data_IF_222882098080
#
_entry.id   IF_222882098080
#
_cell.length_a   1.000
_cell.length_b   1.000
_cell.length_c   1.000
_cell.angle_alpha   90.00
_cell.angle_beta   90.00
_cell.angle_gamma   90.00
#
_symmetry.space_group_name_H-M   'P 1'
#
loop_
_entity.id
_entity.type
_entity.pdbx_description
1 polymer ?
#
# COMPACT_ATOMS: atom_id res chain seq x y z
N UNK A 1 -14.88 -18.68 -20.55
CA UNK A 1 -14.39 -18.33 -21.68
C UNK A 1 -12.73 -18.08 -21.72
N UNK A 2 -12.03 -17.06 -21.39
CA UNK A 2 -10.16 -17.10 -21.58
C UNK A 2 -9.78 -18.34 -20.87
N UNK A 3 -10.12 -18.86 -19.98
CA UNK A 3 -9.07 -19.85 -19.18
C UNK A 3 -9.64 -21.01 -19.95
N UNK A 4 -10.68 -21.07 -20.59
CA UNK A 4 -11.20 -22.78 -21.20
C UNK A 4 -10.36 -22.64 -22.76
N UNK A 5 -10.60 -21.40 -23.41
CA UNK A 5 -9.41 -20.96 -24.48
C UNK A 5 -8.11 -21.49 -24.53
N UNK A 6 -7.61 -20.66 -23.44
CA UNK A 6 -6.29 -21.62 -23.09
C UNK A 6 -6.08 -22.84 -22.40
N UNK A 7 -7.21 -23.28 -22.12
CA UNK A 7 -7.13 -25.05 -22.42
C UNK A 7 -7.22 -25.73 -23.77
N UNK A 8 -8.26 -25.41 -24.51
CA UNK A 8 -8.27 -25.40 -25.70
C UNK A 8 -6.86 -25.39 -26.55
N UNK A 9 -6.36 -24.64 -26.25
CA UNK A 9 -5.00 -24.18 -27.11
C UNK A 9 -4.00 -25.09 -26.42
N UNK A 10 -4.28 -25.91 -25.45
CA UNK A 10 -3.06 -27.07 -25.00
C UNK A 10 -1.93 -26.10 -23.91
N UNK A 11 -2.09 -24.79 -23.54
CA UNK A 11 -1.60 -24.42 -22.40
C UNK A 11 -1.40 -25.15 -21.54
N UNK A 12 -0.15 -25.37 -20.99
CA UNK A 12 0.14 -26.27 -19.36
C UNK A 12 -0.73 -25.04 -18.53
N UNK A 13 -0.96 -25.45 -17.00
CA UNK A 13 -2.15 -24.47 -16.18
C UNK A 13 -1.48 -23.72 -15.50
N UNK A 14 0.36 -23.81 -15.47
CA UNK A 14 1.22 -22.97 -14.95
C UNK A 14 1.06 -21.89 -15.95
N UNK A 15 1.45 -22.02 -17.48
CA UNK A 15 1.63 -21.13 -18.35
C UNK A 15 0.48 -20.33 -18.29
N UNK A 16 -0.62 -20.94 -18.15
CA UNK A 16 -2.45 -20.11 -18.29
C UNK A 16 -2.39 -19.50 -17.49
N UNK A 17 -2.00 -19.77 -15.67
CA UNK A 17 -2.03 -18.83 -14.81
C UNK A 17 -1.58 -17.45 -15.35
N UNK A 18 0.02 -17.70 -15.05
CA UNK A 18 1.16 -16.49 -15.47
C UNK A 18 0.57 -15.26 -16.41
N UNK A 19 0.10 -16.10 -17.60
CA UNK A 19 -0.34 -15.65 -19.06
C UNK A 19 -1.37 -14.81 -19.12
N UNK A 20 -2.50 -15.65 -18.38
CA UNK A 20 -4.22 -15.36 -18.84
C UNK A 20 -4.29 -14.79 -17.20
N UNK A 21 -4.39 -15.60 -16.20
CA UNK A 21 -5.24 -15.24 -14.98
C UNK A 21 -4.34 -14.25 -14.32
N UNK A 22 -3.04 -13.78 -14.08
CA UNK A 22 -2.41 -12.73 -13.46
C UNK A 22 -2.56 -11.46 -14.12
N UNK A 23 -2.28 -11.34 -15.58
CA UNK A 23 -2.60 -9.92 -15.97
C UNK A 23 -4.07 -9.67 -15.83
N UNK A 24 -4.70 -10.62 -15.79
CA UNK A 24 -6.24 -10.15 -15.88
C UNK A 24 -6.74 -9.28 -14.11
N UNK A 25 -5.88 -9.97 -13.31
CA UNK A 25 -6.13 -9.90 -11.99
C UNK A 25 -5.28 -8.77 -11.72
N UNK A 26 -4.50 -8.24 -12.75
CA UNK A 26 -3.47 -6.69 -12.25
C UNK A 26 -4.17 -5.68 -11.61
N UNK A 27 -5.21 -5.18 -11.95
CA UNK A 27 -6.15 -4.39 -11.50
C UNK A 27 -6.62 -4.70 -10.23
N UNK A 28 -6.90 -5.36 -9.86
CA UNK A 28 -7.33 -5.56 -8.51
C UNK A 28 -5.94 -6.43 -7.29
N UNK A 29 -5.53 -6.83 -7.89
CA UNK A 29 -3.76 -6.99 -6.87
C UNK A 29 -3.07 -5.41 -6.69
N UNK A 30 -3.25 -4.76 -7.88
CA UNK A 30 -2.92 -3.20 -7.51
C UNK A 30 -3.42 -2.24 -6.34
N UNK A 31 -5.04 -2.53 -5.90
CA UNK A 31 -5.87 -2.09 -5.51
C UNK A 31 -5.52 -2.95 -4.29
N UNK A 32 -5.04 -4.48 -3.81
CA UNK A 32 -4.61 -4.59 -2.70
C UNK A 32 -3.83 -4.38 -2.10
N UNK A 33 -2.90 -4.05 -3.15
CA UNK A 33 -1.35 -3.80 -3.00
C UNK A 33 -1.72 -2.69 -1.96
N UNK A 34 -2.02 -1.58 -2.91
CA UNK A 34 -2.38 -0.48 -1.91
C UNK A 34 -2.96 -0.38 -0.80
N UNK A 35 -3.89 -1.10 -0.93
CA UNK A 35 -4.74 -0.83 0.77
C UNK A 35 -3.71 -1.51 1.97
N UNK A 36 -2.62 -2.75 1.40
CA UNK A 36 -1.98 -3.53 2.08
C UNK A 36 -0.89 -2.45 2.83
N UNK A 37 -0.36 -1.92 1.90
CA UNK A 37 0.93 -1.12 1.93
C UNK A 37 0.50 0.51 2.76
N UNK A 38 -0.88 0.77 2.23
CA UNK A 38 -1.36 1.94 3.26
C UNK A 38 -1.65 1.40 4.68
N UNK A 39 -2.40 0.30 4.97
CA UNK A 39 -2.54 -0.38 6.66
C UNK A 39 -1.21 -0.56 7.25
N UNK A 40 -0.07 -1.74 6.79
CA UNK A 40 1.05 -1.52 7.12
C UNK A 40 2.14 0.17 7.21
N UNK A 41 2.10 0.36 6.28
CA UNK A 41 2.74 1.73 6.39
C UNK A 41 2.34 2.49 7.82
N UNK A 42 0.69 2.58 7.48
CA UNK A 42 0.64 3.74 9.29
C UNK A 42 0.21 2.92 10.33
N UNK A 43 0.86 1.48 10.19
CA UNK A 43 0.89 0.51 11.10
C UNK A 43 1.95 1.20 12.40
N UNK A 44 0.97 1.94 13.76
CA UNK A 44 1.89 2.26 14.77
C UNK A 44 1.93 1.16 15.96
N UNK A 45 0.84 0.21 16.10
CA UNK A 45 0.72 -0.56 17.54
C UNK A 45 1.68 -1.62 17.11
N UNK A 46 1.94 -2.35 16.03
CA UNK A 46 2.73 -3.29 16.24
C UNK A 46 3.88 -3.21 16.60
N UNK A 47 4.73 -2.14 15.67
CA UNK A 47 6.04 -1.90 15.80
C UNK A 47 6.26 -1.05 17.53
N UNK A 48 5.09 -0.44 17.88
CA UNK A 48 5.64 0.34 19.12
C UNK A 48 6.24 -0.96 20.33
N UNK A 49 5.13 -2.30 20.54
CA UNK A 49 5.44 -3.22 21.16
C UNK A 49 6.09 -4.34 20.45
N UNK A 50 6.47 -4.40 19.45
CA UNK A 50 7.56 -5.22 18.52
C UNK A 50 9.17 -5.19 19.27
N UNK A 51 8.81 -3.29 19.17
CA UNK A 51 10.70 -3.07 17.98
C UNK A 51 10.91 -2.50 20.07
N UNK A 52 11.88 -2.92 20.65
CA UNK A 52 12.19 -2.61 21.66
C UNK A 52 13.57 -1.64 21.83
N UNK A 53 14.39 -1.08 20.68
CA UNK A 53 15.23 -0.70 20.66
C UNK A 53 14.85 0.81 19.80
N UNK A 54 15.50 2.28 20.37
CA UNK A 54 15.53 3.05 19.50
C UNK A 54 15.88 3.24 18.53
N UNK A 55 16.86 2.31 17.72
CA UNK A 55 17.57 2.25 16.74
C UNK A 55 16.62 1.59 15.28
N UNK A 56 15.72 0.97 15.91
CA UNK A 56 14.97 0.41 14.71
C UNK A 56 13.54 0.92 14.66
N UNK A 57 13.19 2.31 15.21
CA UNK A 57 11.82 2.98 14.90
C UNK A 57 11.71 2.85 13.65
N UNK A 58 9.88 2.68 13.54
CA UNK A 58 9.18 3.32 12.42
C UNK A 58 9.30 4.60 12.44
N UNK A 59 9.00 5.33 11.32
CA UNK A 59 9.00 7.08 10.73
C UNK A 59 7.57 6.85 11.90
N UNK A 60 6.32 6.42 12.08
CA UNK A 60 5.33 6.15 13.03
C UNK A 60 5.22 6.23 14.16
N UNK A 61 6.48 5.37 14.79
CA UNK A 61 6.69 5.22 16.18
C UNK A 61 7.36 6.67 16.76
N UNK A 62 8.48 7.11 15.43
CA UNK A 62 9.30 8.21 15.81
C UNK A 62 8.60 9.46 16.18
N UNK A 63 7.59 9.85 15.12
CA UNK A 63 6.95 11.15 15.37
C UNK A 63 5.92 10.70 16.29
N UNK A 64 5.37 9.84 17.04
CA UNK A 64 4.75 10.25 18.02
C UNK A 64 5.40 10.17 19.27
N UNK A 65 6.64 9.66 19.46
CA UNK A 65 7.46 9.99 20.78
C UNK A 65 8.07 11.58 20.69
N UNK A 66 8.40 12.21 19.19
CA UNK A 66 8.85 13.58 19.45
C UNK A 66 7.02 14.51 19.79
N UNK A 67 5.71 14.12 19.30
CA UNK A 67 4.69 14.94 19.96
C UNK A 67 4.71 14.17 21.53
N UNK A 68 5.12 12.89 22.03
CA UNK A 68 4.74 13.02 23.57
C UNK A 68 6.18 13.80 23.95
N UNK A 69 7.41 13.96 23.82
CA UNK A 69 8.48 14.38 24.74
C UNK A 69 8.39 15.80 24.30
N UNK A 70 7.21 16.43 23.43
CA UNK A 70 7.30 17.78 23.45
C UNK A 70 5.80 18.14 24.25
N UNK A 71 5.50 17.41 25.41
CA UNK A 71 4.24 17.40 26.02
C UNK A 71 4.89 18.43 27.21
N UNK A 72 5.91 18.36 27.90
CA UNK A 72 6.65 19.26 28.51
C UNK A 72 7.67 20.24 28.29
N UNK A 73 7.44 20.94 26.85
CA UNK A 73 8.28 21.87 26.17
C UNK A 73 7.61 22.42 25.14
N UNK A 74 8.15 23.71 24.75
CA UNK A 74 7.26 24.66 23.62
C UNK A 74 7.39 22.96 22.87
N UNK A 75 6.02 22.57 21.78
CA UNK A 75 5.90 21.73 20.74
C UNK A 75 6.57 22.48 19.59
N UNK A 76 7.83 22.15 19.03
CA UNK A 76 7.93 22.41 17.76
C UNK A 76 7.05 21.82 16.67
N UNK A 77 6.04 21.95 16.32
CA UNK A 77 5.16 22.13 15.48
C UNK A 77 5.66 22.44 13.97
N UNK A 78 6.57 23.18 13.93
CA UNK A 78 7.33 23.12 12.62
C UNK A 78 8.03 21.71 12.09
N UNK A 79 8.62 21.17 13.44
CA UNK A 79 9.04 19.80 13.11
C UNK A 79 8.38 18.87 13.15
N UNK A 80 6.98 18.65 14.03
CA UNK A 80 6.10 18.10 13.50
C UNK A 80 5.12 17.44 12.22
N UNK A 81 4.65 19.00 11.83
CA UNK A 81 4.44 19.10 10.83
C UNK A 81 5.18 18.68 9.04
N UNK A 82 6.53 18.97 9.20
CA UNK A 82 7.35 18.82 8.30
C UNK A 82 7.40 16.80 8.33
N UNK A 83 7.97 16.46 9.15
CA UNK A 83 7.71 15.10 9.08
C UNK A 83 6.18 14.11 9.01
N UNK A 84 5.17 14.72 9.72
CA UNK A 84 3.67 14.23 8.79
C UNK A 84 4.02 13.99 7.35
N UNK A 85 4.10 15.43 6.52
CA UNK A 85 4.39 15.73 5.57
C UNK A 85 4.91 14.86 4.31
N UNK A 86 6.77 14.29 5.53
CA UNK A 86 7.84 13.70 4.94
C UNK A 86 7.01 12.02 5.01
N UNK A 87 6.29 11.40 5.77
CA UNK A 87 5.73 10.39 5.95
C UNK A 87 4.07 10.01 5.15
N UNK A 88 3.88 11.37 4.52
CA UNK A 88 3.01 11.23 3.40
C UNK A 88 3.31 10.71 2.06
N UNK A 89 4.46 11.18 1.38
CA UNK A 89 4.96 11.34 0.39
C UNK A 89 5.76 9.70 -0.25
N UNK A 90 5.49 8.70 0.41
CA UNK A 90 5.34 7.20 -0.39
C UNK A 90 4.13 6.76 -0.72
N UNK A 91 3.11 7.32 0.25
CA UNK A 91 1.57 7.06 0.38
C UNK A 91 0.99 7.58 -1.79
N UNK A 92 1.83 8.78 -1.38
CA UNK A 92 1.53 9.56 -2.67
C UNK A 92 1.96 9.02 -3.57
N UNK A 93 3.48 8.56 -4.08
CA UNK A 93 4.15 8.01 -4.90
C UNK A 93 3.04 6.33 -5.24
N UNK A 94 3.40 5.60 -4.26
CA UNK A 94 2.29 4.64 -4.54
C UNK A 94 0.96 4.52 -4.96
N UNK A 95 0.02 5.67 -4.70
CA UNK A 95 -0.89 6.17 -5.52
C UNK A 95 -0.60 6.52 -7.06
N UNK A 96 0.04 7.76 -7.38
CA UNK A 96 0.18 7.88 -8.58
C UNK A 96 0.78 6.97 -9.37
N UNK A 97 1.69 5.59 -8.76
CA UNK A 97 1.99 4.60 -9.58
C UNK A 97 0.90 3.86 -9.84
N UNK A 98 -0.07 3.15 -8.85
CA UNK A 98 -1.17 2.13 -8.98
C UNK A 98 -2.60 2.83 -9.41
N UNK A 99 -2.16 4.56 -9.80
CA UNK A 99 -3.99 4.96 -9.84
C UNK A 99 -4.24 5.15 -11.53
N UNK A 100 -3.24 4.38 -12.43
CA UNK A 100 -3.98 4.17 -13.15
C UNK A 100 -4.66 2.38 -13.71
N UNK A 101 -4.16 1.87 -12.52
CA UNK A 101 -4.76 0.20 -12.55
C UNK A 101 -6.16 0.61 -11.60
N UNK A 102 -6.21 1.63 -10.47
CA UNK A 102 -7.48 1.76 -10.06
C UNK A 102 -8.39 2.33 -10.58
N UNK A 103 -8.09 3.14 -11.31
CA UNK A 103 -9.67 3.59 -12.77
C UNK A 103 -9.46 2.92 -13.18
N UNK A 104 -8.47 1.83 -14.27
CA UNK A 104 -9.19 0.97 -15.06
C UNK A 104 -9.93 -0.35 -14.41
N UNK A 105 -9.73 -0.89 -12.91
CA UNK A 105 -10.56 -1.30 -12.04
C UNK A 105 -12.02 -1.22 -12.12
N UNK A 106 -12.04 0.67 -11.19
CA UNK A 106 -13.71 0.48 -11.42
C UNK A 106 -14.02 0.89 -12.72
N UNK A 107 -13.63 0.91 -13.55
CA UNK A 107 -14.33 1.15 -14.70
C UNK A 107 -14.67 -0.11 -15.33
N UNK A 108 -14.19 -0.95 -15.06
CA UNK A 108 -14.54 -2.38 -15.73
C UNK A 108 -15.80 -2.73 -14.80
N UNK A 109 -15.87 -2.74 -13.40
CA UNK A 109 -16.77 -2.73 -12.88
C UNK A 109 -18.07 -1.76 -13.05
N UNK A 110 -18.40 -1.03 -13.15
CA UNK A 110 -19.29 -0.22 -13.81
C UNK A 110 -19.83 -0.34 -15.07
N UNK A 111 -18.99 -0.60 -16.11
CA UNK A 111 -19.95 -1.37 -17.39
C UNK A 111 -20.44 -2.66 -17.65
N UNK A 112 -20.25 -3.47 -16.14
CA UNK A 112 -21.24 -4.53 -15.98
C UNK A 112 -22.30 -4.48 -15.11
N UNK A 113 -23.13 -2.55 -14.98
CA UNK A 113 -24.12 -2.58 -14.06
C UNK A 113 -24.85 -2.17 -15.50
#
# INVERSE_FOLDING_TARGET
ELIEAARVDGCSMIRTFWTVAVPAARPAMAILGLFTFMQVWTDFMWPLVSLSSPSKQTLQTALQELQIAGQGQTVDFSLMQAGTTLATIPLLILFVLTGRQLVAGIMQGAVKG
#
